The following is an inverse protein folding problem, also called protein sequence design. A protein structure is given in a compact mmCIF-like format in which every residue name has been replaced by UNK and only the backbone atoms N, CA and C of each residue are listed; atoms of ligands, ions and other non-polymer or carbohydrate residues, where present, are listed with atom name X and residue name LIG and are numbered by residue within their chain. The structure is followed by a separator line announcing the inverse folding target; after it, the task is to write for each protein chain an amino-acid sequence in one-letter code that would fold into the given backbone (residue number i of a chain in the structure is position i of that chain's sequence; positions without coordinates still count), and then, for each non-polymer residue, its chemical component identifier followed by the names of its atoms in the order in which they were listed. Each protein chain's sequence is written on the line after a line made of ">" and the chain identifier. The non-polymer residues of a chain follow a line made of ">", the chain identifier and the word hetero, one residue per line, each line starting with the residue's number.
data_IF_055932263643
#
_entry.id   IF_055932263643
#
_cell.length_a   1.000
_cell.length_b   1.000
_cell.length_c   1.000
_cell.angle_alpha   90.00
_cell.angle_beta   90.00
_cell.angle_gamma   90.00
#
_symmetry.space_group_name_H-M   'P 1'
#
loop_
_entity.id
_entity.type
_entity.pdbx_description
1 polymer ?
#
# COMPACT_ATOMS: atom_id res chain seq x y z
N UNK A 1 -12.18 7.84 23.46
CA UNK A 1 -12.31 6.11 23.49
C UNK A 1 -10.53 5.68 22.98
N UNK A 2 -9.86 5.55 24.44
CA UNK A 2 -8.83 4.81 23.65
C UNK A 2 -8.35 3.57 22.93
N UNK A 3 -8.17 3.74 21.71
CA UNK A 3 -7.90 2.18 21.19
C UNK A 3 -7.15 1.64 21.69
N UNK A 4 -7.40 0.24 22.00
CA UNK A 4 -6.50 -0.54 23.33
C UNK A 4 -5.41 -0.80 22.23
N UNK A 5 -4.52 -1.49 23.13
CA UNK A 5 -3.16 -2.12 22.61
C UNK A 5 -3.41 -3.08 21.19
N UNK A 6 -4.66 -4.15 21.79
CA UNK A 6 -4.46 -5.06 20.89
C UNK A 6 -5.08 -4.72 19.42
N UNK A 7 -6.12 -3.75 19.77
CA UNK A 7 -6.89 -3.28 18.70
C UNK A 7 -6.20 -2.52 17.75
N UNK A 8 -4.81 -1.63 18.19
CA UNK A 8 -3.69 -1.17 17.47
C UNK A 8 -3.17 -2.37 16.64
N UNK A 9 -2.47 -3.12 17.00
CA UNK A 9 -1.83 -3.62 16.39
C UNK A 9 -2.30 -4.81 15.83
N UNK A 10 -3.63 -5.10 15.55
CA UNK A 10 -4.29 -5.54 14.48
C UNK A 10 -4.30 -4.24 13.66
N UNK A 11 -4.88 -3.21 14.07
CA UNK A 11 -4.72 -2.35 12.56
C UNK A 11 -3.20 -2.37 12.02
N UNK A 12 -2.38 -2.45 12.69
CA UNK A 12 -0.96 -2.37 12.15
C UNK A 12 -0.74 -3.94 11.42
N UNK A 13 -1.42 -5.09 11.82
CA UNK A 13 -1.26 -6.13 11.29
C UNK A 13 -2.04 -6.25 9.63
N UNK A 14 -3.10 -5.79 9.59
CA UNK A 14 -4.31 -5.28 8.70
C UNK A 14 -3.80 -4.02 7.59
N UNK A 15 -3.26 -3.22 8.36
CA UNK A 15 -2.28 -2.25 6.88
C UNK A 15 -1.45 -3.10 6.53
N UNK A 16 -0.19 -3.70 7.57
CA UNK A 16 1.13 -4.40 6.63
C UNK A 16 0.33 -5.30 5.55
N UNK A 17 -0.81 -5.98 5.24
CA UNK A 17 -1.39 -6.68 4.60
C UNK A 17 -1.82 -5.75 3.75
N UNK A 18 -2.30 -5.02 3.75
CA UNK A 18 -3.04 -3.60 2.72
C UNK A 18 -1.30 -3.19 1.86
N UNK A 19 -0.30 -3.00 2.49
CA UNK A 19 0.65 -2.79 1.86
C UNK A 19 1.45 -3.88 1.02
N UNK A 20 1.42 -5.17 1.51
CA UNK A 20 2.17 -6.26 0.89
C UNK A 20 1.09 -6.53 -0.54
N UNK A 21 -0.17 -6.08 -0.32
CA UNK A 21 -0.90 -6.58 -1.78
C UNK A 21 -0.96 -5.19 -2.82
N UNK A 22 -0.80 -4.05 -2.28
CA UNK A 22 -0.38 -3.36 -2.89
C UNK A 22 1.07 -3.41 -4.45
N UNK A 23 2.20 -3.45 -3.14
CA UNK A 23 3.19 -4.05 -3.24
C UNK A 23 3.31 -5.37 -4.78
N UNK A 24 2.52 -6.59 -4.38
CA UNK A 24 2.16 -7.05 -4.98
C UNK A 24 1.61 -6.76 -6.44
N UNK A 25 0.85 -5.91 -6.32
CA UNK A 25 -0.23 -5.19 -7.57
C UNK A 25 0.85 -4.47 -8.56
N UNK A 26 1.38 -3.67 -7.62
CA UNK A 26 2.19 -2.80 -8.55
C UNK A 26 3.34 -3.60 -9.25
N UNK A 27 4.02 -4.41 -8.72
CA UNK A 27 5.00 -5.47 -9.38
C UNK A 27 4.38 -6.34 -10.79
N UNK A 28 3.13 -6.78 -10.43
CA UNK A 28 2.42 -7.09 -11.32
C UNK A 28 1.95 -6.08 -12.70
N UNK A 29 1.70 -4.88 -12.10
CA UNK A 29 1.24 -3.89 -12.98
C UNK A 29 2.71 -3.35 -14.15
N UNK A 30 3.78 -3.29 -13.29
CA UNK A 30 5.27 -2.96 -13.89
C UNK A 30 5.70 -4.34 -14.82
N UNK A 31 5.46 -5.75 -14.58
CA UNK A 31 5.62 -6.58 -15.14
C UNK A 31 4.57 -6.69 -17.05
N UNK A 32 3.13 -6.68 -16.40
CA UNK A 32 2.42 -6.24 -17.43
C UNK A 32 3.15 -5.36 -17.85
N UNK A 33 3.66 -4.14 -17.79
CA UNK A 33 4.43 -2.94 -18.58
C UNK A 33 5.34 -3.05 -19.51
N UNK A 34 6.10 -4.55 -18.80
CA UNK A 34 7.19 -4.86 -19.64
C UNK A 34 7.20 -5.33 -21.06
N UNK A 35 6.46 -5.88 -20.71
CA UNK A 35 5.89 -7.26 -22.02
C UNK A 35 5.22 -6.61 -23.25
N UNK A 36 4.51 -5.35 -22.87
CA UNK A 36 3.56 -4.69 -23.57
C UNK A 36 4.12 -3.74 -25.23
N UNK A 37 3.64 -3.22 -25.81
CA UNK A 37 3.77 -2.40 -27.09
C UNK A 37 3.48 -1.23 -26.44
N UNK A 38 3.92 -0.19 -26.96
CA UNK A 38 4.24 1.29 -26.97
C UNK A 38 3.01 1.71 -26.75
N UNK A 39 2.04 1.55 -27.48
CA UNK A 39 0.72 1.64 -27.87
C UNK A 39 -0.14 1.75 -26.36
N UNK A 40 0.25 0.31 -25.75
CA UNK A 40 -0.61 -0.05 -25.14
C UNK A 40 0.06 0.47 -23.46
N UNK A 41 1.04 0.18 -23.69
CA UNK A 41 2.13 1.77 -22.55
C UNK A 41 1.21 2.82 -21.89
N UNK A 42 0.82 3.33 -22.64
CA UNK A 42 0.17 5.08 -22.41
C UNK A 42 -1.55 4.57 -21.82
N UNK A 43 -2.21 3.63 -22.18
CA UNK A 43 -3.47 2.74 -22.02
C UNK A 43 -3.21 2.36 -20.34
N UNK A 44 -1.73 2.30 -20.10
CA UNK A 44 -1.29 1.53 -18.83
C UNK A 44 -1.11 2.48 -17.28
N UNK A 45 -0.32 3.46 -17.87
CA UNK A 45 -0.25 4.43 -16.99
C UNK A 45 -0.75 5.28 -16.36
N UNK A 46 -2.16 5.31 -16.08
CA UNK A 46 -2.73 5.69 -15.18
C UNK A 46 -3.31 4.36 -14.33
N UNK A 47 -3.43 3.08 -14.47
CA UNK A 47 -3.21 2.09 -13.99
C UNK A 47 -2.28 1.93 -12.82
N UNK A 48 -1.06 1.99 -13.52
CA UNK A 48 0.39 2.55 -13.11
C UNK A 48 0.57 3.11 -11.85
N UNK A 49 0.04 4.39 -12.01
CA UNK A 49 -0.57 6.11 -11.03
C UNK A 49 -1.13 5.70 -9.66
N UNK A 50 -2.37 4.76 -10.05
CA UNK A 50 -3.06 4.38 -9.06
C UNK A 50 -2.63 3.35 -8.25
N UNK A 51 -1.89 2.78 -8.48
CA UNK A 51 -1.31 1.42 -8.33
C UNK A 51 -0.25 2.06 -7.40
N UNK A 52 0.53 3.37 -7.46
CA UNK A 52 1.68 4.08 -7.06
C UNK A 52 0.80 4.86 -5.76
N UNK A 53 -0.12 5.58 -5.92
CA UNK A 53 -0.67 6.41 -4.91
C UNK A 53 -1.29 5.32 -3.76
N UNK A 54 -1.87 4.30 -4.40
CA UNK A 54 -2.20 3.35 -3.36
C UNK A 54 -1.37 2.35 -2.61
N UNK A 55 -0.34 2.65 -2.87
CA UNK A 55 1.04 1.88 -1.84
C UNK A 55 1.82 2.64 -1.25
N UNK A 56 1.66 4.41 -1.35
CA UNK A 56 1.81 5.80 -0.94
C UNK A 56 0.76 6.11 0.29
N UNK A 57 -0.50 5.67 -0.02
CA UNK A 57 -1.09 5.85 1.17
C UNK A 57 -1.46 4.41 2.21
N UNK A 58 -1.17 3.53 2.08
CA UNK A 58 -0.93 2.24 2.83
C UNK A 58 -0.08 2.46 4.22
N UNK A 59 1.38 3.03 3.22
CA UNK A 59 2.37 3.12 3.75
C UNK A 59 2.52 4.00 4.66
N UNK A 60 1.77 5.26 4.71
CA UNK A 60 1.34 6.59 5.30
C UNK A 60 0.47 6.04 6.58
N UNK A 61 -0.27 5.19 6.14
CA UNK A 61 -1.61 4.73 6.84
C UNK A 61 -0.80 3.87 8.51
N UNK A 62 0.16 3.31 7.28
CA UNK A 62 0.99 1.82 8.71
C UNK A 62 2.17 2.41 9.19
N UNK A 63 2.09 4.03 8.65
CA UNK A 63 3.38 4.68 9.68
C UNK A 63 2.92 5.60 10.66
N UNK A 64 1.72 6.17 10.29
CA UNK A 64 1.15 6.88 11.19
C UNK A 64 0.37 5.34 12.95
N UNK A 65 -0.02 4.85 11.66
CA UNK A 65 -0.70 3.31 13.44
C UNK A 65 1.03 3.13 13.93
N UNK A 66 1.86 2.82 13.20
CA UNK A 66 3.27 2.19 14.39
C UNK A 66 3.71 3.74 15.36
N UNK A 67 3.71 5.01 14.58
CA UNK A 67 3.62 6.06 15.56
C UNK A 67 2.77 5.91 16.78
N UNK A 68 1.50 5.87 16.44
CA UNK A 68 0.44 5.79 17.77
C UNK A 68 0.79 4.34 18.68
N UNK A 69 1.80 3.49 18.00
CA UNK A 69 1.88 2.25 18.96
C UNK A 69 3.11 2.67 19.82
N UNK A 70 3.97 3.50 19.30
CA UNK A 70 5.24 4.07 20.01
C UNK A 70 4.80 4.79 21.15
N UNK A 71 3.66 5.97 20.86
CA UNK A 71 3.20 7.15 21.51
C UNK A 71 2.87 6.15 23.31
N UNK A 72 2.34 5.36 23.09
CA UNK A 72 1.26 4.42 23.83
C UNK A 72 1.65 3.18 24.53
N UNK A 73 2.83 3.04 24.35
CA UNK A 73 3.96 1.57 24.94
C UNK A 73 4.90 2.63 25.93
#
# INVERSE_FOLDING_TARGET
>A
MSLDQSTLLAKVQHAKGELAAAESALDKTIGDLRDRDRADKEIIAPALEAAFARLTAARAVLVELEELVKDKG
#
